data_IF_590074336154
#
_entry.id   IF_590074336154
#
_cell.length_a   1.000
_cell.length_b   1.000
_cell.length_c   1.000
_cell.angle_alpha   90.00
_cell.angle_beta   90.00
_cell.angle_gamma   90.00
#
_symmetry.space_group_name_H-M   'P 1'
#
loop_
_entity.id
_entity.type
_entity.pdbx_description
1 polymer ?
#
# COMPACT_ATOMS: atom_id res chain seq x y z
N UNK A 1 -54.46 -24.33 17.72
CA UNK A 1 -54.10 -24.55 16.51
C UNK A 1 -52.82 -23.09 16.13
N UNK A 2 -51.63 -23.00 16.31
CA UNK A 2 -51.11 -21.88 15.86
C UNK A 2 -50.04 -22.26 14.76
N UNK A 3 -49.85 -21.99 13.79
CA UNK A 3 -49.18 -22.10 12.45
C UNK A 3 -47.65 -21.37 12.89
N UNK A 4 -46.45 -22.09 13.03
CA UNK A 4 -45.27 -21.33 12.84
C UNK A 4 -44.74 -21.19 11.61
N UNK A 5 -44.75 -19.79 10.95
CA UNK A 5 -44.09 -19.93 10.21
C UNK A 5 -42.33 -19.56 10.37
N UNK A 6 -41.72 -20.51 9.48
CA UNK A 6 -40.42 -20.62 9.06
C UNK A 6 -39.54 -19.38 8.07
N UNK A 7 -39.76 -18.53 8.67
CA UNK A 7 -38.53 -17.82 7.60
C UNK A 7 -37.35 -18.24 7.38
N UNK A 8 -37.50 -18.32 6.02
CA UNK A 8 -36.25 -18.97 5.37
C UNK A 8 -35.14 -17.51 5.41
N UNK A 9 -34.14 -17.96 5.75
CA UNK A 9 -32.88 -16.94 5.58
C UNK A 9 -32.43 -17.45 4.02
N UNK A 10 -32.00 -16.02 3.43
CA UNK A 10 -31.56 -15.92 1.76
C UNK A 10 -30.04 -16.07 2.46
N UNK A 11 -29.28 -17.58 2.49
CA UNK A 11 -27.69 -17.15 2.69
C UNK A 11 -27.30 -16.51 1.62
N UNK A 12 -27.33 -14.92 1.22
CA UNK A 12 -26.29 -14.12 0.63
C UNK A 12 -24.95 -15.10 0.44
N UNK A 13 -24.36 -15.66 -1.11
CA UNK A 13 -23.50 -15.80 -1.53
C UNK A 13 -22.54 -14.81 -1.46
N UNK A 14 -21.30 -14.68 -0.43
CA UNK A 14 -20.49 -13.88 -0.96
C UNK A 14 -19.54 -14.42 -2.10
N UNK A 15 -19.62 -14.18 -3.82
CA UNK A 15 -19.32 -14.27 -4.75
C UNK A 15 -17.83 -13.88 -3.91
N UNK A 16 -16.70 -14.91 -3.96
CA UNK A 16 -15.52 -14.43 -3.76
C UNK A 16 -14.31 -13.39 -4.69
N UNK A 17 -14.02 -12.41 -4.56
CA UNK A 17 -13.96 -11.27 -5.14
C UNK A 17 -12.60 -11.66 -5.94
N UNK A 18 -12.76 -12.01 -7.37
CA UNK A 18 -11.52 -12.25 -7.61
C UNK A 18 -10.64 -11.47 -7.44
N UNK A 19 -9.10 -11.90 -7.17
CA UNK A 19 -8.18 -11.17 -6.63
C UNK A 19 -7.69 -10.32 -7.56
N UNK A 20 -7.17 -9.00 -7.40
CA UNK A 20 -6.86 -7.84 -8.54
C UNK A 20 -5.50 -8.47 -8.87
N UNK A 21 -5.64 -8.18 -10.16
CA UNK A 21 -4.84 -8.14 -11.20
C UNK A 21 -4.35 -6.87 -11.56
N UNK A 22 -3.00 -6.88 -11.03
CA UNK A 22 -2.16 -5.14 -11.45
C UNK A 22 -1.51 -5.06 -12.65
N UNK A 23 -1.65 -6.39 -13.67
CA UNK A 23 -1.20 -6.48 -14.88
C UNK A 23 -1.97 -5.92 -15.56
N UNK A 24 -3.11 -5.84 -15.28
CA UNK A 24 -4.31 -5.99 -16.36
C UNK A 24 -4.85 -4.08 -16.29
N UNK A 25 -4.11 -3.53 -15.33
CA UNK A 25 -4.21 -1.90 -15.39
C UNK A 25 -2.85 -1.74 -16.29
N UNK A 26 -2.73 -0.77 -17.13
CA UNK A 26 -1.96 0.12 -17.81
C UNK A 26 -0.49 0.30 -17.39
N UNK A 27 0.15 0.19 -17.43
CA UNK A 27 1.73 0.63 -16.85
C UNK A 27 1.62 2.13 -16.58
N UNK A 28 0.64 2.74 -17.54
CA UNK A 28 0.89 4.38 -17.46
C UNK A 28 0.06 5.04 -16.10
N UNK A 29 -1.34 4.09 -15.71
CA UNK A 29 -1.67 4.01 -14.99
C UNK A 29 -0.79 4.21 -13.64
N UNK A 30 -0.39 3.21 -13.85
CA UNK A 30 0.48 2.43 -12.71
C UNK A 30 1.73 3.92 -12.13
N UNK A 31 2.47 4.11 -13.30
CA UNK A 31 3.09 5.43 -13.07
C UNK A 31 2.95 6.82 -12.79
N UNK A 32 1.24 7.16 -13.68
CA UNK A 32 0.48 7.97 -12.85
C UNK A 32 0.38 8.48 -11.35
N UNK A 33 -0.28 6.91 -10.73
CA UNK A 33 -0.45 7.07 -9.53
C UNK A 33 1.11 7.42 -8.76
N UNK A 34 2.01 6.45 -9.10
CA UNK A 34 3.29 6.67 -8.40
C UNK A 34 4.21 7.64 -8.56
N UNK A 35 3.87 8.78 -9.26
CA UNK A 35 4.13 10.43 -9.02
C UNK A 35 3.32 10.93 -7.94
N UNK A 36 2.15 10.62 -7.66
CA UNK A 36 1.29 10.80 -6.46
C UNK A 36 2.00 10.72 -5.65
N UNK A 37 2.94 9.47 -5.20
CA UNK A 37 3.29 8.82 -4.38
C UNK A 37 4.86 9.78 -4.19
N UNK A 38 5.69 10.03 -5.07
CA UNK A 38 7.16 10.72 -5.62
C UNK A 38 6.84 12.39 -4.78
N UNK A 39 5.40 12.77 -5.48
CA UNK A 39 5.29 13.87 -4.92
C UNK A 39 4.86 14.19 -3.47
N UNK A 40 4.46 13.47 -2.52
CA UNK A 40 3.94 13.61 -1.25
C UNK A 40 5.46 13.01 -0.62
N UNK A 41 6.22 12.48 -1.17
CA UNK A 41 7.36 11.93 -0.61
C UNK A 41 8.34 13.29 -0.18
N UNK A 42 8.20 14.62 -1.33
CA UNK A 42 9.15 15.64 -0.95
C UNK A 42 8.58 16.54 0.21
N UNK A 43 7.60 16.32 0.56
CA UNK A 43 7.40 17.07 2.20
C UNK A 43 8.07 16.69 3.14
N UNK A 44 8.85 14.72 2.65
CA UNK A 44 10.27 14.71 3.58
C UNK A 44 11.45 14.64 2.77
N UNK A 45 12.44 15.43 2.61
CA UNK A 45 13.29 15.41 1.84
C UNK A 45 14.60 14.41 2.53
N UNK A 46 14.46 14.11 3.79
CA UNK A 46 15.47 13.80 4.48
C UNK A 46 15.05 12.26 4.54
N UNK A 47 14.00 11.54 4.46
CA UNK A 47 13.31 10.04 4.48
C UNK A 47 12.31 10.18 3.25
N UNK A 48 12.11 10.30 1.69
CA UNK A 48 11.51 10.43 1.06
C UNK A 48 10.66 9.52 0.76
N UNK A 49 9.79 8.72 1.95
CA UNK A 49 9.00 8.00 1.69
C UNK A 49 7.53 8.56 1.80
N UNK A 50 7.32 8.41 0.42
CA UNK A 50 5.48 8.56 0.14
C UNK A 50 5.06 7.45 -0.16
N UNK A 51 3.06 7.78 0.28
CA UNK A 51 2.45 6.44 -0.48
C UNK A 51 1.32 7.11 -0.68
N UNK A 52 0.39 7.12 -1.75
CA UNK A 52 -0.79 7.01 -1.57
C UNK A 52 -1.78 5.82 -1.69
N UNK A 53 -2.97 5.42 -1.54
CA UNK A 53 -4.03 4.89 -1.33
C UNK A 53 -5.09 5.45 -2.95
N UNK A 54 -5.02 4.37 -3.97
CA UNK A 54 -5.93 4.80 -5.17
C UNK A 54 -6.79 4.07 -5.00
N UNK A 55 -8.37 4.37 -5.35
CA UNK A 55 -9.59 3.58 -5.79
C UNK A 55 -9.08 2.43 -6.73
N UNK A 56 -9.87 1.28 -6.89
CA UNK A 56 -9.76 0.58 -8.26
C UNK A 56 -10.47 1.24 -9.23
N UNK A 57 -11.98 1.47 -8.78
CA UNK A 57 -13.02 1.64 -9.38
C UNK A 57 -12.73 2.86 -10.46
N UNK A 58 -12.71 4.05 -9.73
CA UNK A 58 -12.76 5.64 -10.15
C UNK A 58 -11.34 6.16 -10.54
N UNK A 59 -10.00 5.24 -9.61
CA UNK A 59 -8.42 5.97 -9.60
C UNK A 59 -8.45 7.15 -9.14
N UNK A 60 -9.53 7.66 -7.70
CA UNK A 60 -9.24 8.39 -6.99
C UNK A 60 -7.86 8.22 -6.02
N UNK A 61 -7.84 9.36 -5.48
CA UNK A 61 -6.97 8.94 -4.38
C UNK A 61 -7.90 8.72 -3.06
N UNK A 62 -7.40 7.70 -2.49
CA UNK A 62 -8.45 7.84 -1.07
C UNK A 62 -7.44 8.39 -0.40
N UNK A 63 -6.59 8.12 0.00
CA UNK A 63 -5.48 8.44 1.02
C UNK A 63 -4.37 8.81 0.76
N UNK A 64 -3.66 9.37 1.73
CA UNK A 64 -2.11 9.88 1.10
C UNK A 64 -1.15 9.89 2.28
N UNK A 65 0.00 9.62 2.33
CA UNK A 65 0.98 9.69 3.69
C UNK A 65 2.50 10.12 3.38
N UNK A 66 3.14 10.39 3.97
CA UNK A 66 4.69 10.66 3.80
C UNK A 66 5.35 10.44 5.65
N UNK A 67 6.45 9.93 5.71
CA UNK A 67 7.03 9.31 6.64
C UNK A 67 7.48 10.94 7.57
N UNK A 68 7.00 10.12 8.75
CA UNK A 68 6.65 11.26 10.25
C UNK A 68 7.54 10.62 11.24
N UNK A 69 8.67 9.93 10.69
CA UNK A 69 9.34 8.96 11.38
C UNK A 69 10.17 10.21 12.45
N UNK A 70 9.96 11.16 12.78
CA UNK A 70 10.60 12.08 13.48
C UNK A 70 9.46 12.48 14.67
N UNK A 71 8.46 12.06 14.59
CA UNK A 71 7.37 12.40 15.41
C UNK A 71 7.13 10.80 16.14
N UNK A 72 7.07 9.99 15.36
CA UNK A 72 6.67 8.64 15.86
C UNK A 72 7.33 7.44 14.84
N UNK A 73 8.77 6.78 14.98
CA UNK A 73 9.79 5.80 14.57
C UNK A 73 8.49 5.15 13.79
N UNK A 74 7.26 4.74 14.25
CA UNK A 74 6.26 3.64 13.40
C UNK A 74 5.45 4.70 12.03
N UNK A 75 5.46 5.87 12.17
CA UNK A 75 5.15 6.39 10.98
C UNK A 75 5.69 6.74 9.98
N UNK A 76 6.09 5.22 9.35
CA UNK A 76 6.44 5.19 7.89
C UNK A 76 5.51 5.68 6.99
N UNK A 77 5.18 6.24 5.61
CA UNK A 77 4.62 7.07 4.53
C UNK A 77 3.36 5.73 4.52
N UNK A 78 3.64 4.55 4.35
CA UNK A 78 2.08 3.67 4.04
C UNK A 78 1.77 3.84 4.96
N UNK A 79 2.32 3.32 6.99
CA UNK A 79 1.31 3.81 7.99
C UNK A 79 0.69 4.92 8.14
N UNK A 80 1.27 5.89 7.82
CA UNK A 80 0.58 7.61 7.67
C UNK A 80 -0.99 6.92 6.42
N UNK A 81 -0.45 6.52 5.29
CA UNK A 81 -1.52 6.46 4.21
C UNK A 81 -2.96 5.67 4.99
N UNK A 82 -2.39 4.85 5.61
CA UNK A 82 -3.66 3.82 6.13
C UNK A 82 -4.21 4.42 7.38
N UNK A 83 -3.76 5.28 7.82
CA UNK A 83 -4.39 6.21 9.20
C UNK A 83 -5.00 6.83 8.36
N UNK A 84 -4.84 7.76 7.14
CA UNK A 84 -5.17 8.89 6.64
C UNK A 84 -6.61 8.05 5.97
N UNK A 85 -6.84 7.02 5.47
CA UNK A 85 -7.76 6.02 4.85
C UNK A 85 -9.02 5.97 5.93
N UNK A 86 -8.18 5.27 6.86
CA UNK A 86 -9.41 4.50 8.07
C UNK A 86 -10.04 6.22 8.63
N UNK A 87 -8.93 7.43 9.27
CA UNK A 87 -9.81 8.49 9.34
C UNK A 87 -10.77 8.78 8.41
N UNK A 88 -11.08 9.03 7.16
CA UNK A 88 -11.72 9.55 6.01
C UNK A 88 -12.75 8.45 5.88
N UNK A 89 -12.74 7.15 5.57
CA UNK A 89 -13.43 6.12 5.08
C UNK A 89 -13.77 4.99 6.18
N UNK A 90 -13.20 4.60 7.11
CA UNK A 90 -13.63 4.36 8.29
C UNK A 90 -12.96 2.99 8.05
N UNK A 91 -13.19 1.37 8.51
CA UNK A 91 -12.93 0.55 8.15
C UNK A 91 -13.25 -0.23 6.82
N UNK A 92 -13.48 -0.25 6.44
CA UNK A 92 -14.70 -0.87 4.83
C UNK A 92 -13.46 -0.45 3.51
N UNK A 93 -13.79 -1.08 2.44
CA UNK A 93 -13.28 -1.20 1.29
C UNK A 93 -11.97 -0.92 1.07
N UNK A 94 -10.83 -1.72 1.94
CA UNK A 94 -9.68 -1.74 1.52
C UNK A 94 -9.07 -2.38 0.76
N UNK A 95 -10.17 -4.00 0.26
CA UNK A 95 -9.63 -4.19 -1.06
C UNK A 95 -10.02 -4.21 -2.29
N UNK A 96 -10.49 -2.61 -2.16
CA UNK A 96 -10.88 -2.05 -3.61
C UNK A 96 -9.58 -1.05 -3.20
N UNK A 97 -8.77 -0.87 -2.92
CA UNK A 97 -7.69 0.12 -2.69
C UNK A 97 -6.21 -0.54 -3.23
N UNK A 98 -5.77 0.29 -4.11
CA UNK A 98 -4.11 0.11 -3.96
C UNK A 98 -3.20 0.76 -3.92
N UNK A 99 -2.22 0.25 -2.80
CA UNK A 99 -1.32 1.31 -2.46
C UNK A 99 -0.28 1.81 -3.12
N UNK A 100 0.42 2.73 -3.77
CA UNK A 100 1.33 3.08 -3.85
C UNK A 100 2.65 3.60 -3.03
N UNK A 101 3.78 3.14 -3.21
CA UNK A 101 4.85 3.94 -2.30
C UNK A 101 6.35 4.08 -3.14
N UNK A 102 6.84 5.19 -2.80
CA UNK A 102 8.75 5.30 -3.28
C UNK A 102 9.33 4.47 -2.78
N UNK A 103 9.24 3.40 -1.53
CA UNK A 103 9.99 2.24 -1.39
C UNK A 103 9.26 1.32 -1.51
N UNK A 104 9.86 -0.27 -1.11
CA UNK A 104 9.07 -1.02 -1.36
C UNK A 104 8.63 -1.37 0.49
N UNK A 105 7.87 -1.83 0.85
CA UNK A 105 7.46 -1.68 1.82
C UNK A 105 7.81 -2.51 2.87
N UNK A 106 8.76 -2.10 3.98
CA UNK A 106 9.33 -3.03 5.03
C UNK A 106 8.45 -4.34 6.06
N UNK A 107 8.53 -4.80 6.58
CA UNK A 107 7.83 -6.06 7.34
C UNK A 107 6.64 -5.50 7.82
N UNK A 108 7.29 -4.39 8.98
CA UNK A 108 6.24 -3.56 9.66
C UNK A 108 4.91 -3.32 8.66
N UNK A 109 5.51 -2.55 7.75
CA UNK A 109 4.37 -1.84 6.78
C UNK A 109 3.61 -2.47 5.49
N UNK A 110 4.15 -4.01 5.51
CA UNK A 110 3.74 -4.93 4.99
C UNK A 110 3.00 -5.73 5.77
N UNK A 111 2.93 -5.69 6.58
CA UNK A 111 1.66 -6.51 7.67
C UNK A 111 0.57 -5.58 7.94
N UNK A 112 1.14 -4.21 8.47
CA UNK A 112 0.20 -3.56 8.07
C UNK A 112 -0.99 -3.62 7.22
N UNK A 113 -0.08 -3.83 5.81
CA UNK A 113 -1.17 -3.85 4.54
C UNK A 113 -2.06 -4.99 4.52
N UNK A 114 -1.40 -6.54 5.13
CA UNK A 114 -1.68 -7.56 5.05
C UNK A 114 -2.82 -8.02 5.94
N UNK A 115 -3.03 -6.86 7.00
CA UNK A 115 -3.79 -6.89 7.99
C UNK A 115 -5.12 -5.86 7.82
N UNK A 116 -4.89 -4.71 7.05
CA UNK A 116 -5.96 -4.43 6.68
C UNK A 116 -6.42 -4.40 5.62
N UNK A 117 -6.09 -5.78 5.05
CA UNK A 117 -6.82 -6.64 3.57
C UNK A 117 -6.29 -5.55 2.12
N UNK A 118 -5.60 -4.75 2.22
CA UNK A 118 -5.67 -3.36 0.86
C UNK A 118 -5.57 -4.51 -0.62
N UNK A 119 -6.02 -4.20 -1.36
CA UNK A 119 -5.79 -5.48 -2.68
C UNK A 119 -5.01 -5.50 -3.47
N UNK A 120 -4.43 -4.44 -3.52
CA UNK A 120 -2.60 -4.27 -3.95
C UNK A 120 -2.15 -3.57 -3.39
N UNK A 121 -0.35 -3.66 -3.51
CA UNK A 121 1.22 -3.41 -3.43
C UNK A 121 1.59 -2.46 -4.67
N UNK A 122 1.97 -1.54 -4.60
CA UNK A 122 2.69 -0.81 -6.30
C UNK A 122 3.70 -0.12 -5.30
N UNK A 123 5.75 -0.93 -5.78
CA UNK A 123 6.79 0.66 -5.10
C UNK A 123 7.93 0.41 -5.76
N UNK A 124 8.47 1.33 -6.35
CA UNK A 124 9.27 2.07 -6.74
C UNK A 124 10.72 1.40 -6.51
N UNK A 125 11.03 1.73 -5.97
CA UNK A 125 12.57 1.37 -5.15
C UNK A 125 12.54 0.07 -4.20
N UNK A 126 13.48 -1.17 -4.42
CA UNK A 126 13.32 -1.48 -3.62
C UNK A 126 14.25 -2.06 -2.04
N UNK A 127 13.97 -2.81 -1.37
CA UNK A 127 14.43 -2.92 -0.08
C UNK A 127 16.30 -2.65 -0.27
N UNK A 128 16.54 -3.94 -1.18
CA UNK A 128 17.95 -3.89 -1.22
C UNK A 128 18.85 -2.35 -2.13
N UNK A 129 17.98 -2.01 -2.23
CA UNK A 129 18.70 -0.53 -3.38
C UNK A 129 18.59 0.54 -1.99
N UNK A 130 17.38 0.87 -0.74
CA UNK A 130 17.20 1.44 0.07
C UNK A 130 18.54 1.46 1.13
N UNK A 131 18.89 0.00 0.96
CA UNK A 131 19.67 -0.27 2.04
C UNK A 131 21.71 0.35 1.30
N UNK A 132 21.84 0.51 0.27
CA UNK A 132 22.53 0.45 -0.94
C UNK A 132 22.90 1.47 -0.53
N UNK A 133 21.75 2.43 -0.17
CA UNK A 133 22.03 4.18 -0.50
C UNK A 133 22.21 4.58 1.35
N UNK A 134 22.33 3.93 2.06
CA UNK A 134 22.76 3.54 3.43
C UNK A 134 21.18 4.12 4.27
N UNK A 135 20.10 3.60 3.80
CA UNK A 135 18.63 3.74 4.95
C UNK A 135 18.72 2.16 4.91
N UNK A 136 18.58 2.41 6.88
CA UNK A 136 18.78 0.85 7.18
C UNK A 136 17.42 0.54 6.80
N UNK A 137 17.46 -0.97 6.79
CA UNK A 137 16.51 -1.80 6.59
C UNK A 137 16.39 -3.33 7.34
N UNK A 138 14.93 -3.46 8.03
CA UNK A 138 14.85 -4.87 7.55
C UNK A 138 14.88 -5.83 6.18
N UNK A 139 15.95 -6.54 6.13
CA UNK A 139 16.29 -7.48 4.64
C UNK A 139 15.37 -8.03 4.63
N UNK A 140 13.85 -7.61 4.38
CA UNK A 140 12.73 -9.23 4.20
C UNK A 140 12.16 -8.25 3.61
N UNK A 141 12.10 -9.01 1.90
CA UNK A 141 11.37 -8.22 0.88
C UNK A 141 9.63 -8.93 1.33
N UNK A 142 8.87 -7.80 0.99
CA UNK A 142 7.43 -7.29 0.85
C UNK A 142 7.06 -8.68 0.77
N UNK A 143 7.37 -9.03 -0.34
CA UNK A 143 6.91 -11.04 -0.93
C UNK A 143 6.78 -11.96 -0.06
N UNK A 144 7.87 -11.80 0.81
CA UNK A 144 8.05 -12.85 2.13
C UNK A 144 7.10 -12.95 3.08
N UNK A 145 7.24 -11.37 3.48
CA UNK A 145 5.53 -10.94 4.12
C UNK A 145 4.43 -11.56 4.09
N UNK A 146 3.95 -11.39 2.84
CA UNK A 146 2.63 -11.69 2.20
C UNK A 146 2.50 -13.46 2.10
N UNK A 147 3.34 -14.05 1.72
CA UNK A 147 3.60 -15.34 1.49
C UNK A 147 3.35 -15.72 2.41
N UNK A 148 3.68 -15.18 3.87
CA UNK A 148 3.75 -15.67 5.24
C UNK A 148 1.97 -15.24 5.66
N UNK A 149 1.07 -15.06 4.86
CA UNK A 149 -0.28 -14.87 5.67
C UNK A 149 -1.37 -15.46 4.21
N UNK A 150 -1.08 -16.67 4.11
CA UNK A 150 -2.40 -17.49 3.77
C UNK A 150 -3.48 -16.86 3.82
N UNK A 151 -3.92 -15.94 4.40
CA UNK A 151 -5.44 -15.66 4.35
C UNK A 151 -5.25 -14.06 3.27
N UNK A 152 -4.38 -13.58 2.97
CA UNK A 152 -4.27 -12.50 2.29
C UNK A 152 -4.20 -12.37 0.67
N UNK A 153 -4.91 -12.00 0.09
CA UNK A 153 -5.20 -12.17 -1.27
C UNK A 153 -4.64 -10.96 -1.99
N UNK A 154 -3.90 -9.95 -1.77
CA UNK A 154 -2.94 -8.71 -2.62
C UNK A 154 -2.29 -9.16 -3.08
N UNK A 155 -2.02 -8.15 -4.45
CA UNK A 155 -1.19 -8.62 -5.03
C UNK A 155 -0.01 -7.56 -5.26
N UNK A 156 1.23 -7.53 -5.30
CA UNK A 156 2.53 -6.95 -5.32
C UNK A 156 2.76 -6.41 -6.69
N UNK A 157 3.57 -5.62 -6.92
CA UNK A 157 4.11 -4.96 -8.03
C UNK A 157 5.72 -4.45 -7.63
N UNK A 158 6.82 -4.70 -7.98
CA UNK A 158 7.93 -3.79 -7.83
C UNK A 158 8.13 -2.86 -8.94
N UNK A 159 9.31 -1.95 -8.67
CA UNK A 159 10.15 -1.65 -9.65
C UNK A 159 8.88 -0.48 -10.93
N UNK A 160 7.71 -0.14 -10.26
CA UNK A 160 7.39 1.17 -11.08
C UNK A 160 7.76 2.40 -10.99
N UNK A 161 8.10 2.94 -11.98
CA UNK A 161 8.93 4.50 -11.94
C UNK A 161 10.15 3.78 -10.96
N UNK A 162 11.16 3.29 -11.02
CA UNK A 162 12.14 2.82 -10.78
C UNK A 162 13.09 3.71 -10.05
N UNK A 163 13.45 4.20 -11.69
CA UNK A 163 14.82 5.25 -12.06
C UNK A 163 14.53 6.43 -11.13
N UNK A 164 13.30 7.06 -11.15
CA UNK A 164 12.83 8.34 -10.48
C UNK A 164 12.67 8.02 -8.92
N UNK A 165 12.23 6.99 -8.38
CA UNK A 165 12.50 6.61 -6.79
C UNK A 165 13.79 6.25 -6.23
N UNK A 166 14.30 5.95 -7.15
CA UNK A 166 16.06 5.51 -7.11
C UNK A 166 17.00 6.67 -6.94
N UNK A 167 16.37 7.73 -7.99
CA UNK A 167 16.66 9.12 -8.18
C UNK A 167 16.31 9.90 -6.56
N UNK A 168 15.27 9.90 -6.21
CA UNK A 168 14.69 10.32 -5.11
C UNK A 168 15.08 9.97 -4.04
N UNK A 169 16.20 8.52 -3.65
CA UNK A 169 16.72 8.16 -2.48
C UNK A 169 17.61 8.49 -2.39
N UNK A 170 19.00 7.86 -3.48
CA UNK A 170 19.68 8.65 -3.88
C UNK A 170 20.03 10.45 -3.36
N UNK A 171 19.86 11.25 -3.58
CA UNK A 171 19.82 12.50 -3.77
C UNK A 171 19.04 13.55 -2.45
N UNK A 172 18.29 12.23 -1.65
CA UNK A 172 17.58 12.80 -0.19
C UNK A 172 19.10 13.55 0.37
N UNK A 173 18.03 14.72 1.26
CA UNK A 173 19.13 15.53 2.34
C UNK A 173 19.48 14.41 3.44
N UNK A 174 20.97 14.37 3.56
CA UNK A 174 21.46 13.76 4.91
C UNK A 174 21.73 14.73 5.77
N UNK A 175 21.11 14.31 7.16
CA UNK A 175 21.33 14.71 8.63
C UNK A 175 23.07 14.79 9.10
#
# INVERSE_FOLDING_TARGET
>A
MGAAACVGGAATSSASAAALDLNAIPLAAHEAAMRLAIAAAEANPFYPFGAVIIGTADRAVMAQGVNSGKTNPMLHGEIVAINDYAARQGNQGWADGILYTTGEPCPMCMGAIVWAGIGGVVYGSSITMLAEVGIPQIMIDASVVRDAAPFYRGRIMGGVLRAETDALFRNRQRG
#
